data_IF_246100953863
#
_entry.id   IF_246100953863
#
_cell.length_a   1.000
_cell.length_b   1.000
_cell.length_c   1.000
_cell.angle_alpha   90.00
_cell.angle_beta   90.00
_cell.angle_gamma   90.00
#
_symmetry.space_group_name_H-M   'P 1'
#
loop_
_entity.id
_entity.type
_entity.pdbx_description
1 polymer ?
#
# COMPACT_ATOMS: atom_id res chain seq x y z
N UNK A 1 6.34 29.45 -3.29
CA UNK A 1 4.75 29.07 -3.74
C UNK A 1 4.89 27.79 -4.48
N UNK A 2 3.89 26.57 -4.28
CA UNK A 2 3.87 26.02 -5.01
C UNK A 2 3.22 25.82 -6.30
N UNK A 3 3.71 25.56 -7.52
CA UNK A 3 3.49 26.31 -8.54
C UNK A 3 2.48 24.95 -9.33
N UNK A 4 1.68 24.99 -10.27
CA UNK A 4 0.72 23.87 -11.06
C UNK A 4 1.88 22.99 -11.62
N UNK A 5 3.22 23.27 -12.74
CA UNK A 5 4.22 22.72 -12.92
C UNK A 5 4.96 21.70 -11.73
N UNK A 6 5.59 22.65 -10.46
CA UNK A 6 5.87 21.78 -9.44
C UNK A 6 5.27 20.92 -8.85
N UNK A 7 3.52 20.60 -9.00
CA UNK A 7 2.94 19.56 -8.62
C UNK A 7 3.09 18.92 -9.51
N UNK A 8 2.77 18.94 -10.78
CA UNK A 8 2.90 17.80 -12.15
C UNK A 8 4.61 17.03 -11.74
N UNK A 9 5.01 18.20 -11.89
CA UNK A 9 6.71 17.52 -11.33
C UNK A 9 6.48 16.24 -10.23
N UNK A 10 6.00 16.78 -9.00
CA UNK A 10 5.70 16.13 -8.19
C UNK A 10 5.15 15.22 -8.08
N UNK A 11 3.48 15.07 -9.06
CA UNK A 11 2.77 13.42 -9.44
C UNK A 11 3.73 12.14 -9.98
N UNK A 12 4.39 13.17 -10.69
CA UNK A 12 5.25 12.08 -11.97
C UNK A 12 6.10 11.70 -10.91
N UNK A 13 7.31 12.28 -10.00
CA UNK A 13 8.05 11.75 -9.00
C UNK A 13 7.59 10.87 -8.93
N UNK A 14 6.19 10.53 -7.86
CA UNK A 14 5.77 9.66 -7.06
C UNK A 14 5.52 8.49 -7.49
N UNK A 15 4.44 8.76 -9.16
CA UNK A 15 4.27 7.77 -9.49
C UNK A 15 5.30 6.73 -10.11
N UNK A 16 6.26 6.76 -10.57
CA UNK A 16 7.05 6.59 -11.16
C UNK A 16 7.63 5.20 -9.72
N UNK A 17 7.86 6.14 -8.71
CA UNK A 17 8.81 5.47 -7.22
C UNK A 17 7.95 4.42 -7.17
N UNK A 18 6.77 4.62 -6.46
CA UNK A 18 5.28 3.38 -6.67
C UNK A 18 5.48 2.58 -7.74
N UNK A 19 5.53 2.52 -8.61
CA UNK A 19 5.43 1.28 -9.66
C UNK A 19 6.50 0.57 -9.30
N UNK A 20 7.86 1.00 -9.03
CA UNK A 20 9.32 0.39 -9.17
C UNK A 20 9.18 0.19 -7.51
N UNK A 21 8.47 0.41 -6.56
CA UNK A 21 7.98 -0.17 -4.69
C UNK A 21 6.79 -1.14 -5.00
N UNK A 22 6.56 -1.27 -5.83
CA UNK A 22 5.48 -2.22 -6.35
C UNK A 22 6.34 -3.68 -6.77
N UNK A 23 7.05 -3.44 -7.63
CA UNK A 23 7.81 -4.39 -8.28
C UNK A 23 8.27 -4.79 -7.26
N UNK A 24 9.60 -4.17 -6.78
CA UNK A 24 10.63 -4.90 -6.05
C UNK A 24 10.12 -5.89 -4.76
N UNK A 25 8.94 -4.77 -3.94
CA UNK A 25 8.55 -5.56 -2.99
C UNK A 25 8.11 -7.10 -3.24
N UNK A 26 7.44 -7.25 -4.84
CA UNK A 26 6.92 -9.01 -5.34
C UNK A 26 7.80 -9.52 -5.45
N UNK A 27 9.45 -9.08 -5.60
CA UNK A 27 9.97 -10.07 -5.98
C UNK A 27 10.83 -10.69 -4.99
N UNK A 28 10.38 -9.97 -3.62
CA UNK A 28 10.53 -10.83 -2.24
C UNK A 28 9.49 -11.87 -1.75
N UNK A 29 8.67 -11.73 -1.76
CA UNK A 29 7.62 -12.43 -1.43
C UNK A 29 6.89 -13.77 -2.56
N UNK A 30 7.66 -13.47 -3.64
CA UNK A 30 6.28 -14.34 -4.61
C UNK A 30 7.13 -15.10 -5.56
N UNK A 31 7.08 -16.29 -6.01
CA UNK A 31 7.07 -16.50 -7.57
C UNK A 31 5.81 -15.80 -8.72
N UNK A 32 6.04 -14.35 -8.96
CA UNK A 32 5.40 -13.92 -9.62
C UNK A 32 3.78 -13.92 -10.11
N UNK A 33 2.84 -14.85 -9.36
CA UNK A 33 1.53 -14.47 -10.03
C UNK A 33 0.65 -14.11 -8.82
N UNK A 34 0.98 -13.87 -7.73
CA UNK A 34 -0.27 -13.64 -6.99
C UNK A 34 0.30 -12.67 -5.55
N UNK A 35 -0.36 -11.09 -6.17
CA UNK A 35 0.39 -10.58 -5.31
C UNK A 35 -0.42 -10.14 -3.86
N UNK A 36 -1.39 -10.93 -3.70
CA UNK A 36 -2.03 -11.09 -2.50
C UNK A 36 -2.09 -12.12 -1.73
N UNK A 37 -1.21 -13.18 -1.96
CA UNK A 37 -0.77 -14.02 -1.35
C UNK A 37 -0.16 -13.42 0.21
N UNK A 38 0.28 -12.84 0.69
CA UNK A 38 0.98 -12.81 1.51
C UNK A 38 -0.28 -11.94 2.67
N UNK A 39 -1.22 -11.36 2.49
CA UNK A 39 -2.41 -11.08 3.24
C UNK A 39 -3.30 -12.56 2.84
N UNK A 40 -3.78 -13.15 2.21
CA UNK A 40 -4.23 -14.18 2.33
C UNK A 40 -3.55 -15.44 3.43
N UNK A 41 -2.16 -15.46 3.46
CA UNK A 41 -1.65 -16.16 4.86
C UNK A 41 -1.80 -15.74 5.74
N UNK A 42 -1.18 -14.30 5.94
CA UNK A 42 -1.69 -13.67 7.38
C UNK A 42 -3.09 -13.29 7.78
N UNK A 43 -4.27 -13.49 6.85
CA UNK A 43 -5.36 -13.21 7.08
C UNK A 43 -6.01 -14.91 7.90
N UNK A 44 -5.47 -16.00 7.13
CA UNK A 44 -5.67 -17.88 7.21
C UNK A 44 -4.90 -17.29 8.95
N UNK A 45 -3.75 -17.11 9.29
CA UNK A 45 -2.91 -16.94 10.64
C UNK A 45 -3.86 -16.30 12.04
N UNK A 46 -4.62 -15.15 11.86
CA UNK A 46 -5.12 -14.38 12.27
C UNK A 46 -6.53 -14.77 12.66
N UNK A 47 -7.55 -15.51 11.51
CA UNK A 47 -8.89 -15.71 11.15
C UNK A 47 -10.04 -14.66 10.82
N UNK A 48 -8.94 -13.42 10.28
CA UNK A 48 -9.99 -12.18 9.56
C UNK A 48 -9.63 -11.93 8.53
N UNK A 49 -10.08 -10.99 7.51
CA UNK A 49 -10.07 -10.84 6.00
C UNK A 49 -8.89 -10.48 5.65
N UNK A 50 -8.61 -10.18 4.15
CA UNK A 50 -7.43 -10.46 3.56
C UNK A 50 -7.53 -8.61 3.34
N UNK A 51 -8.52 -8.23 3.47
CA UNK A 51 -8.88 -6.38 3.78
C UNK A 51 -8.24 -6.14 5.19
N UNK A 52 -8.68 -6.77 5.70
CA UNK A 52 -8.66 -6.01 7.29
C UNK A 52 -7.13 -6.39 7.82
N UNK A 53 -6.23 -7.45 6.64
CA UNK A 53 -4.72 -6.97 7.03
C UNK A 53 -4.24 -6.01 5.90
N UNK A 54 -4.44 -5.87 4.92
CA UNK A 54 -4.50 -4.77 3.73
C UNK A 54 -4.36 -3.41 4.95
N UNK A 55 -5.26 -3.15 5.15
CA UNK A 55 -5.93 -1.99 6.12
C UNK A 55 -5.21 -2.02 7.01
N UNK A 56 -4.50 -3.14 7.81
CA UNK A 56 -4.37 -2.62 9.18
C UNK A 56 -2.31 -2.58 8.66
N UNK A 57 -1.81 -3.03 7.69
CA UNK A 57 -0.44 -2.49 6.96
C UNK A 57 -0.62 -1.20 7.28
N UNK A 58 -1.73 -0.83 6.07
CA UNK A 58 -1.72 0.85 5.63
C UNK A 58 -1.86 1.47 6.84
N UNK A 59 -2.19 1.09 7.91
CA UNK A 59 -2.24 2.07 8.96
C UNK A 59 -0.89 2.28 9.43
N UNK A 60 -0.03 1.50 9.87
CA UNK A 60 1.01 1.61 9.78
C UNK A 60 2.10 3.03 9.35
N UNK A 61 1.72 2.32 7.99
CA UNK A 61 2.17 3.55 7.09
C UNK A 61 1.69 5.08 7.24
N UNK A 62 0.08 5.70 7.68
CA UNK A 62 -0.56 6.58 7.59
C UNK A 62 -0.37 6.64 9.44
N UNK A 63 0.19 6.38 10.15
CA UNK A 63 0.84 6.41 11.78
C UNK A 63 2.22 6.89 12.08
N UNK A 64 2.68 6.56 10.70
CA UNK A 64 4.38 7.32 10.22
C UNK A 64 4.27 8.44 9.87
N UNK A 65 3.20 8.70 8.81
CA UNK A 65 2.84 9.79 8.38
C UNK A 65 2.63 10.86 9.13
N UNK A 66 1.71 10.39 10.07
CA UNK A 66 1.01 11.49 11.08
C UNK A 66 2.16 12.05 11.77
N UNK A 67 2.79 10.62 12.38
CA UNK A 67 4.26 11.61 13.67
C UNK A 67 4.87 12.29 13.01
N UNK A 68 5.20 12.38 11.04
CA UNK A 68 6.30 13.21 10.65
C UNK A 68 5.36 14.86 10.81
N UNK A 69 4.16 14.45 10.48
CA UNK A 69 3.28 15.83 10.51
C UNK A 69 3.04 16.97 11.69
N UNK A 70 3.21 15.70 13.03
CA UNK A 70 2.79 16.59 13.95
C UNK A 70 4.23 16.86 14.52
N UNK A 71 4.78 16.47 14.50
CA UNK A 71 5.90 16.80 15.01
C UNK A 71 6.95 18.09 13.74
N UNK A 72 6.55 18.27 12.95
CA UNK A 72 6.95 19.03 11.72
C UNK A 72 8.53 19.13 11.37
N UNK A 73 8.50 17.41 11.65
CA UNK A 73 10.39 17.22 10.82
C UNK A 73 10.29 16.15 10.00
N UNK A 74 10.33 16.93 8.57
CA UNK A 74 10.19 16.33 7.69
C UNK A 74 11.51 15.85 6.97
N UNK A 75 11.73 14.32 7.22
CA UNK A 75 12.69 13.79 6.52
C UNK A 75 12.58 13.98 4.71
N UNK A 76 12.39 15.02 4.41
CA UNK A 76 11.79 14.71 3.03
C UNK A 76 12.59 14.34 1.48
N UNK A 77 12.84 12.70 1.87
CA UNK A 77 14.01 11.88 0.53
C UNK A 77 13.12 11.09 1.02
N UNK A 78 13.56 10.39 -0.07
CA UNK A 78 12.91 8.46 -0.47
C UNK A 78 13.46 7.94 0.41
N UNK A 79 14.94 7.61 0.81
CA UNK A 79 15.67 6.94 1.57
C UNK A 79 16.79 7.59 2.51
N UNK A 80 17.03 7.35 3.92
CA UNK A 80 17.57 7.82 4.78
C UNK A 80 18.21 7.22 5.47
N UNK A 81 19.52 7.19 6.35
CA UNK A 81 20.45 6.09 6.82
C UNK A 81 20.02 5.18 7.74
N UNK A 82 19.07 5.54 8.06
CA UNK A 82 17.88 4.70 9.33
C UNK A 82 16.80 4.07 8.35
N UNK A 83 16.96 4.04 6.89
CA UNK A 83 15.59 3.34 6.65
C UNK A 83 14.56 4.18 5.67
N UNK A 84 13.50 3.83 5.47
CA UNK A 84 12.32 4.74 4.71
C UNK A 84 12.15 6.06 5.03
N UNK A 85 12.52 7.12 4.16
CA UNK A 85 12.12 8.43 3.90
C UNK A 85 10.45 8.94 4.84
N UNK A 86 10.52 10.13 4.30
CA UNK A 86 8.79 10.69 4.54
C UNK A 86 8.36 10.45 2.95
N UNK A 87 8.79 10.58 1.58
CA UNK A 87 8.01 10.38 0.62
C UNK A 87 7.84 8.81 0.44
N UNK A 88 8.70 7.79 0.79
CA UNK A 88 8.43 6.66 0.26
C UNK A 88 7.25 6.31 1.62
N UNK A 89 7.00 6.43 3.06
CA UNK A 89 6.26 6.10 3.73
C UNK A 89 4.84 6.61 2.75
N UNK A 90 4.42 7.80 2.27
CA UNK A 90 3.56 8.76 1.35
C UNK A 90 3.15 7.74 0.20
N UNK A 91 4.36 7.69 -0.37
CA UNK A 91 4.36 5.99 -1.86
C UNK A 91 3.39 5.06 -1.29
N UNK A 92 4.04 4.14 -0.16
CA UNK A 92 3.82 3.15 0.11
C UNK A 92 2.25 2.82 0.68
N UNK A 93 2.07 4.39 1.53
CA UNK A 93 0.47 4.29 1.72
C UNK A 93 -0.55 4.17 0.55
N UNK A 94 0.21 4.92 -0.45
CA UNK A 94 -1.05 4.67 -2.07
C UNK A 94 -1.15 3.41 -2.72
N UNK A 95 0.50 2.43 -2.75
CA UNK A 95 0.29 1.30 -3.22
C UNK A 95 -0.09 0.66 -1.68
N UNK A 96 -0.25 0.55 -0.44
CA UNK A 96 -1.31 -0.34 0.52
C UNK A 96 -2.63 0.31 -0.05
N UNK A 97 -3.52 1.42 0.03
CA UNK A 97 -4.65 2.08 -0.93
C UNK A 97 -5.04 0.90 -2.33
N UNK A 98 -3.93 0.63 -3.07
CA UNK A 98 -4.39 -0.04 -3.92
C UNK A 98 -4.20 -1.59 -3.95
N UNK A 99 -3.45 -2.32 -3.17
CA UNK A 99 -3.95 -3.75 -2.45
C UNK A 99 -5.02 -3.83 -1.49
N UNK A 100 -5.37 -2.61 -0.68
CA UNK A 100 -6.57 -2.57 -0.27
C UNK A 100 -7.51 -2.94 -0.95
N UNK A 101 -7.53 -1.68 -2.36
CA UNK A 101 -8.55 -2.00 -3.01
C UNK A 101 -8.66 -3.69 -3.69
N UNK A 102 -7.58 -4.39 -3.97
CA UNK A 102 -7.67 -5.46 -5.16
C UNK A 102 -8.16 -6.38 -3.78
N UNK A 103 -7.82 -6.82 -2.67
CA UNK A 103 -8.35 -7.41 -1.45
C UNK A 103 -9.89 -7.33 -1.40
N UNK A 104 -10.51 -5.92 -1.35
CA UNK A 104 -11.75 -5.78 -1.35
C UNK A 104 -12.43 -6.14 -3.07
N UNK A 105 -11.55 -5.86 -4.34
CA UNK A 105 -12.46 -6.56 -4.95
C UNK A 105 -12.56 -8.29 -5.21
N UNK A 106 -11.46 -8.90 -4.71
CA UNK A 106 -11.78 -10.43 -4.51
C UNK A 106 -12.76 -10.38 -3.90
N UNK A 107 -13.11 -9.81 -2.51
CA UNK A 107 -14.12 -10.62 -1.64
C UNK A 107 -15.61 -9.88 -2.33
N UNK A 108 -15.66 -8.72 -3.22
CA UNK A 108 -16.49 -8.55 -3.32
C UNK A 108 -17.19 -9.99 -4.80
N UNK A 109 -16.17 -10.17 -5.98
CA UNK A 109 -16.25 -10.93 -6.42
C UNK A 109 -16.85 -12.92 -5.64
N UNK A 110 -16.27 -12.96 -4.87
CA UNK A 110 -16.09 -14.39 -3.77
C UNK A 110 -17.82 -14.39 -3.22
N UNK A 111 -18.25 -13.17 -2.46
CA UNK A 111 -19.36 -13.19 -2.33
C UNK A 111 -20.75 -13.30 -3.32
N UNK A 112 -20.41 -12.50 -4.73
CA UNK A 112 -21.55 -12.54 -5.59
C UNK A 112 -21.48 -13.65 -5.94
N UNK A 113 -20.38 -14.54 -6.18
CA UNK A 113 -20.27 -15.66 -6.87
C UNK A 113 -20.79 -17.10 -5.78
N UNK A 114 -20.81 -17.00 -4.75
CA UNK A 114 -21.73 -17.55 -4.07
C UNK A 114 -23.01 -17.71 -3.75
N UNK A 115 -23.12 -16.35 -4.29
CA UNK A 115 -25.03 -16.00 -4.21
C UNK A 115 -25.70 -16.84 -5.46
N UNK A 116 -25.35 -17.22 -6.52
CA UNK A 116 -25.44 -18.41 -7.86
C UNK A 116 -24.92 -19.69 -7.32
N UNK A 117 -25.04 -20.17 -6.69
CA UNK A 117 -24.81 -21.57 -6.44
C UNK A 117 -25.73 -22.11 -5.32
N UNK A 118 -26.42 -20.87 -5.01
CA UNK A 118 -27.71 -21.59 -3.42
C UNK A 118 -28.71 -21.18 -4.43
N UNK A 119 -29.12 -21.41 -6.10
CA UNK A 119 -30.38 -20.99 -6.43
C UNK A 119 -30.48 -22.52 -7.16
#
# INVERSE_FOLDING_TARGET
>A
MYTSRKFEMLCREFLNQEEKLMCWKAGEYTNNDDRLKNFNMVAGFLGVSPADVALTYLLKHIQSVTLAVKSKNYKWEWETENGEGLKQRIADARNYLLLLAACIDEEVVKTNGSQHIDK
#
